data_IF_712719946591
#
_entry.id   IF_712719946591
#
_cell.length_a   1.000
_cell.length_b   1.000
_cell.length_c   1.000
_cell.angle_alpha   90.00
_cell.angle_beta   90.00
_cell.angle_gamma   90.00
#
_symmetry.space_group_name_H-M   'P 1'
#
loop_
_entity.id
_entity.type
_entity.pdbx_description
1 polymer ?
#
# COMPACT_ATOMS: atom_id res chain seq x y z
N UNK A 1 10.95 -24.09 3.03
CA UNK A 1 12.70 -23.54 3.54
C UNK A 1 12.88 -22.03 3.14
N UNK A 2 13.08 -20.82 3.57
CA UNK A 2 13.37 -19.61 2.57
C UNK A 2 14.73 -19.94 3.42
N UNK A 3 15.45 -19.41 1.96
CA UNK A 3 17.08 -19.01 2.34
C UNK A 3 17.41 -18.20 3.40
N UNK A 4 17.68 -18.29 4.38
CA UNK A 4 18.32 -17.18 4.92
C UNK A 4 19.12 -16.10 4.32
N UNK A 5 18.58 -14.90 4.34
CA UNK A 5 19.74 -13.89 3.38
C UNK A 5 20.13 -13.11 4.77
N UNK A 6 21.83 -13.61 4.63
CA UNK A 6 22.51 -13.05 6.00
C UNK A 6 22.68 -11.80 5.85
N UNK A 7 22.37 -11.14 7.01
CA UNK A 7 22.28 -9.83 7.02
C UNK A 7 24.17 -9.55 7.41
N UNK A 8 24.34 -8.44 7.11
CA UNK A 8 25.81 -7.86 7.13
C UNK A 8 26.47 -8.60 8.95
N UNK A 9 27.45 -8.88 8.60
CA UNK A 9 28.10 -9.20 9.41
C UNK A 9 28.00 -8.42 11.23
N UNK A 10 27.56 -8.54 12.07
CA UNK A 10 27.41 -7.49 13.23
C UNK A 10 29.52 -6.95 13.53
N UNK A 11 29.50 -5.62 13.15
CA UNK A 11 30.95 -5.48 13.71
C UNK A 11 31.53 -5.56 15.32
N UNK A 12 32.86 -5.71 16.13
CA UNK A 12 32.77 -5.83 16.64
C UNK A 12 32.53 -4.35 18.29
N UNK A 13 31.61 -5.41 18.91
CA UNK A 13 30.99 -4.24 19.88
C UNK A 13 31.50 -3.56 20.85
N UNK A 14 32.87 -3.15 20.92
CA UNK A 14 33.44 -2.22 21.88
C UNK A 14 33.45 -0.99 21.46
N UNK A 15 33.31 -1.05 19.68
CA UNK A 15 33.58 0.15 19.33
C UNK A 15 32.06 1.11 18.24
N UNK A 16 31.42 0.27 18.92
CA UNK A 16 29.91 0.84 18.11
C UNK A 16 29.88 2.34 17.97
N UNK A 17 30.01 3.11 17.19
CA UNK A 17 29.77 4.43 17.05
C UNK A 17 28.34 4.18 16.00
N UNK A 18 27.30 4.39 15.81
CA UNK A 18 26.13 4.76 15.20
C UNK A 18 26.49 5.17 14.40
N UNK A 19 26.44 4.56 12.79
CA UNK A 19 27.02 5.07 11.67
C UNK A 19 26.94 6.82 11.80
N UNK A 20 27.46 7.52 11.74
CA UNK A 20 28.02 9.00 11.93
C UNK A 20 26.71 9.93 11.14
N UNK A 21 26.03 10.33 12.71
CA UNK A 21 24.40 11.00 12.27
C UNK A 21 24.55 12.49 11.43
N UNK A 22 25.18 11.89 10.08
CA UNK A 22 25.12 13.08 9.29
C UNK A 22 23.44 12.54 8.60
N UNK A 23 23.08 13.24 8.12
CA UNK A 23 21.50 13.73 7.71
C UNK A 23 21.44 11.64 6.99
N UNK A 24 20.86 10.79 7.63
CA UNK A 24 20.77 9.71 6.50
C UNK A 24 19.29 9.33 6.24
N UNK A 25 19.26 9.71 4.63
CA UNK A 25 17.91 9.37 3.89
C UNK A 25 16.76 8.63 4.44
N UNK A 26 17.07 7.98 5.36
CA UNK A 26 15.50 7.82 6.49
C UNK A 26 15.18 8.45 7.88
N UNK A 27 16.32 9.74 7.87
CA UNK A 27 15.77 10.26 8.74
C UNK A 27 15.25 11.81 8.41
N UNK A 28 13.97 11.58 8.84
CA UNK A 28 12.52 12.47 8.37
C UNK A 28 12.54 13.94 7.69
N UNK A 29 12.15 13.90 6.59
CA UNK A 29 10.81 14.86 6.20
C UNK A 29 9.96 14.23 5.64
N UNK A 30 9.48 13.03 5.53
CA UNK A 30 8.35 12.49 4.83
C UNK A 30 7.20 11.96 6.09
N UNK A 31 7.15 12.09 7.19
CA UNK A 31 5.74 11.92 8.11
C UNK A 31 4.41 12.82 7.48
N UNK A 32 4.71 14.03 6.81
CA UNK A 32 3.84 14.77 5.88
C UNK A 32 3.53 14.00 4.91
N UNK A 33 4.49 13.24 3.64
CA UNK A 33 3.92 12.54 2.96
C UNK A 33 3.06 11.73 2.84
N UNK A 34 3.27 10.65 4.14
CA UNK A 34 2.16 9.93 3.87
C UNK A 34 0.93 10.03 4.70
N UNK A 35 0.58 11.80 5.03
CA UNK A 35 -0.80 12.09 5.68
C UNK A 35 -2.12 11.89 4.72
N UNK A 36 -1.79 11.69 3.34
CA UNK A 36 -3.07 11.83 2.98
C UNK A 36 -2.79 9.65 2.52
N UNK A 37 -2.50 8.88 2.86
CA UNK A 37 -2.28 7.58 2.19
C UNK A 37 -3.56 7.09 2.69
N UNK A 38 -4.21 6.10 1.69
CA UNK A 38 -4.97 5.36 2.23
C UNK A 38 -4.16 3.95 2.81
N UNK A 39 -4.93 2.81 2.66
CA UNK A 39 -4.28 1.18 3.18
C UNK A 39 -4.02 0.62 1.74
N UNK A 40 -4.70 0.86 0.97
CA UNK A 40 -4.18 0.48 -0.71
C UNK A 40 -2.88 1.24 -1.44
N UNK A 41 -2.63 2.72 -0.94
CA UNK A 41 -1.56 3.69 -1.04
C UNK A 41 0.02 2.73 0.20
N UNK A 42 -0.50 2.72 0.96
CA UNK A 42 0.42 1.47 2.02
C UNK A 42 0.73 0.19 1.69
N UNK A 43 0.20 -0.31 1.23
CA UNK A 43 -0.03 -1.69 -0.10
C UNK A 43 1.32 -1.43 -0.89
N UNK A 44 0.97 -0.73 -1.59
CA UNK A 44 1.87 0.22 -3.32
C UNK A 44 2.83 0.14 -2.52
N UNK A 45 3.60 1.11 -1.17
CA UNK A 45 4.51 1.35 -0.64
C UNK A 45 5.57 0.50 -0.11
N UNK A 46 4.83 -0.48 0.28
CA UNK A 46 5.66 -2.24 0.37
C UNK A 46 5.90 -2.56 -0.68
N UNK A 47 4.87 -3.11 -1.46
CA UNK A 47 4.68 -3.59 -2.77
C UNK A 47 6.25 -2.83 -3.41
N UNK A 48 6.49 -1.83 -3.79
CA UNK A 48 7.39 -1.11 -4.32
C UNK A 48 8.52 -1.33 -4.20
N UNK A 49 8.88 -1.58 -2.86
CA UNK A 49 10.50 -2.01 -1.91
C UNK A 49 10.58 -3.48 -2.17
N UNK A 50 9.58 -4.31 -2.53
CA UNK A 50 9.80 -5.73 -2.96
C UNK A 50 10.85 -6.04 -3.84
N UNK A 51 12.26 -6.54 -3.70
CA UNK A 51 12.82 -6.89 -4.36
C UNK A 51 12.59 -7.85 -5.66
N UNK A 52 11.72 -8.81 -5.39
CA UNK A 52 11.10 -9.62 -6.93
C UNK A 52 10.93 -8.87 -7.34
N UNK A 53 9.56 -7.81 -6.88
CA UNK A 53 8.82 -7.28 -7.81
C UNK A 53 9.33 -6.31 -8.45
N UNK A 54 10.85 -5.52 -8.08
CA UNK A 54 11.63 -4.56 -8.45
C UNK A 54 12.28 -5.26 -9.88
N UNK A 55 12.75 -6.33 -9.69
CA UNK A 55 13.68 -7.28 -10.08
C UNK A 55 12.54 -7.80 -11.77
N UNK A 56 11.55 -7.91 -11.06
CA UNK A 56 10.04 -8.20 -12.31
C UNK A 56 10.17 -6.96 -12.98
N UNK A 57 9.84 -6.00 -12.49
CA UNK A 57 9.77 -4.71 -13.33
C UNK A 57 10.96 -4.08 -14.28
N UNK A 58 11.83 -4.80 -13.59
CA UNK A 58 13.27 -4.10 -14.51
C UNK A 58 13.96 -5.20 -15.59
N UNK A 59 13.62 -6.63 -15.65
CA UNK A 59 13.19 -7.05 -16.62
C UNK A 59 12.53 -6.39 -17.75
N UNK A 60 10.91 -5.95 -17.33
CA UNK A 60 9.95 -5.98 -18.67
C UNK A 60 9.98 -4.73 -18.83
N UNK A 61 10.90 -3.14 -18.19
CA UNK A 61 10.73 -1.92 -18.36
C UNK A 61 11.84 -1.90 -20.20
N UNK A 62 12.19 -3.04 -20.35
CA UNK A 62 13.12 -3.36 -21.77
C UNK A 62 12.15 -3.71 -22.94
N UNK A 63 10.64 -3.78 -22.72
CA UNK A 63 10.00 -4.34 -23.51
C UNK A 63 8.79 -3.77 -23.94
N UNK A 64 8.66 -2.58 -24.15
CA UNK A 64 7.58 -1.85 -24.24
C UNK A 64 6.33 -2.18 -25.52
N UNK A 65 6.84 -3.14 -26.13
CA UNK A 65 5.37 -3.75 -27.01
C UNK A 65 4.40 -4.31 -26.35
N UNK A 66 4.65 -4.90 -25.23
CA UNK A 66 3.88 -5.93 -24.61
C UNK A 66 3.03 -5.07 -23.82
N UNK A 67 2.88 -3.93 -23.41
CA UNK A 67 2.20 -3.34 -22.32
C UNK A 67 0.59 -3.37 -22.61
N UNK A 68 -0.18 -3.86 -23.93
CA UNK A 68 -1.36 -4.21 -23.89
C UNK A 68 -1.50 -5.94 -24.13
N UNK A 69 -0.66 -6.50 -23.87
CA UNK A 69 -1.03 -8.16 -24.10
C UNK A 69 -1.34 -8.94 -22.43
N UNK A 70 -2.42 -9.81 -22.52
CA UNK A 70 -2.54 -11.13 -21.79
C UNK A 70 -1.58 -11.06 -21.09
N UNK A 71 -0.10 -11.29 -21.24
CA UNK A 71 0.66 -11.35 -20.80
C UNK A 71 1.02 -10.82 -19.35
N UNK A 72 1.19 -9.54 -19.59
CA UNK A 72 1.25 -8.49 -18.83
C UNK A 72 0.40 -8.49 -17.29
N UNK A 73 -1.31 -8.79 -17.74
CA UNK A 73 -2.20 -9.28 -16.39
C UNK A 73 -1.28 -10.85 -15.81
N UNK A 74 -0.54 -11.23 -16.30
CA UNK A 74 -0.44 -12.66 -15.56
C UNK A 74 0.59 -12.51 -14.62
N UNK A 75 1.34 -11.28 -15.10
CA UNK A 75 2.63 -10.80 -14.25
C UNK A 75 1.87 -10.40 -13.53
N UNK A 76 0.76 -8.85 -13.06
CA UNK A 76 0.62 -8.88 -12.15
C UNK A 76 -0.58 -9.19 -11.05
N UNK A 77 -1.05 -10.78 -11.62
CA UNK A 77 -1.49 -11.27 -10.63
C UNK A 77 -1.08 -11.71 -9.33
N UNK A 78 -0.46 -12.20 -9.31
CA UNK A 78 0.10 -12.74 -8.17
C UNK A 78 0.40 -11.48 -6.91
N UNK A 79 0.61 -10.47 -7.54
CA UNK A 79 0.84 -9.07 -6.49
C UNK A 79 -0.52 -8.54 -6.01
N UNK A 80 -1.58 -9.24 -6.82
CA UNK A 80 -2.90 -8.77 -6.80
C UNK A 80 -3.83 -7.70 -7.67
N UNK A 81 -2.48 -7.24 -8.32
CA UNK A 81 -2.48 -5.93 -9.02
C UNK A 81 -3.30 -6.53 -10.34
N UNK A 82 -3.90 -5.40 -11.65
CA UNK A 82 -4.79 -5.36 -12.77
C UNK A 82 -3.61 -5.37 -13.77
N UNK A 83 -2.49 -4.30 -13.03
CA UNK A 83 -1.57 -4.25 -14.16
C UNK A 83 -0.26 -3.95 -13.31
N UNK A 84 0.92 -4.60 -13.75
CA UNK A 84 2.24 -3.50 -13.26
C UNK A 84 2.46 -2.19 -13.31
N UNK A 85 3.05 -1.59 -12.25
CA UNK A 85 2.75 -0.27 -11.91
C UNK A 85 4.83 -0.17 -12.06
N UNK A 86 5.06 0.93 -12.00
CA UNK A 86 6.97 1.85 -11.55
C UNK A 86 6.79 1.81 -10.43
N UNK A 87 8.07 1.21 -9.88
CA UNK A 87 7.97 1.06 -8.58
C UNK A 87 9.20 2.20 -7.91
N UNK A 88 9.43 3.13 -8.82
CA UNK A 88 10.16 4.00 -7.88
C UNK A 88 9.03 5.54 -8.67
N UNK A 89 8.28 5.12 -9.13
CA UNK A 89 6.52 6.42 -9.17
C UNK A 89 6.08 6.34 -7.54
N UNK A 90 5.34 7.50 -7.00
CA UNK A 90 4.93 7.58 -5.79
C UNK A 90 3.79 6.78 -6.12
N UNK A 91 3.29 6.50 -5.16
CA UNK A 91 1.38 5.86 -5.01
C UNK A 91 0.63 7.48 -5.02
N UNK A 92 1.14 8.49 -4.83
CA UNK A 92 0.37 9.86 -4.57
C UNK A 92 0.04 10.10 -6.16
N UNK A 93 1.11 10.13 -6.93
CA UNK A 93 0.94 10.43 -8.67
C UNK A 93 0.53 9.25 -9.52
N UNK A 94 0.85 8.11 -9.12
CA UNK A 94 0.63 6.65 -10.03
C UNK A 94 0.67 5.90 -9.02
N UNK A 95 -1.55 5.89 -8.87
CA UNK A 95 -1.82 4.75 -8.12
C UNK A 95 -1.83 3.31 -8.67
N UNK A 96 -1.56 2.21 -7.70
CA UNK A 96 -1.50 0.85 -8.33
C UNK A 96 -3.02 0.69 -8.28
N UNK A 97 -3.35 0.05 -9.83
CA UNK A 97 -4.74 -0.68 -10.17
C UNK A 97 -5.11 -2.20 -9.61
N UNK A 98 -5.02 -2.25 -8.62
CA UNK A 98 -5.93 -3.67 -7.37
C UNK A 98 -6.53 -3.95 -8.13
N UNK A 99 -6.73 -5.29 -8.01
CA UNK A 99 -8.34 -6.25 -7.84
C UNK A 99 -8.96 -6.21 -7.41
N UNK A 100 -10.21 -6.05 -7.64
CA UNK A 100 -11.58 -6.18 -6.70
C UNK A 100 -11.65 -7.40 -6.13
N UNK A 101 -11.06 -8.76 -6.34
CA UNK A 101 -10.56 -9.80 -5.66
C UNK A 101 -9.87 -9.74 -4.29
N UNK A 102 -8.69 -8.75 -4.63
CA UNK A 102 -7.95 -8.35 -3.56
C UNK A 102 -8.07 -6.91 -2.08
N UNK A 103 -9.20 -6.20 -3.05
CA UNK A 103 -9.24 -4.83 -2.50
C UNK A 103 -11.06 -4.88 -2.54
N UNK A 104 -11.57 -5.46 -1.48
CA UNK A 104 -12.84 -5.13 -1.50
C UNK A 104 -14.26 -3.59 -1.44
N UNK A 105 -13.09 -2.61 -1.45
CA UNK A 105 -13.51 -1.25 -1.30
C UNK A 105 -13.66 -1.16 -2.91
N UNK A 106 -13.08 -1.55 -3.60
CA UNK A 106 -12.69 -1.36 -5.25
C UNK A 106 -14.98 -1.33 -5.59
N UNK A 107 -15.43 -0.40 -6.14
CA UNK A 107 -17.19 -0.58 -6.66
C UNK A 107 -17.10 -1.50 -7.74
N UNK A 108 -17.45 -2.49 -8.28
CA UNK A 108 -17.71 -3.60 -9.15
C UNK A 108 -19.06 -2.80 -9.74
N UNK A 109 -18.84 -2.08 -10.98
CA UNK A 109 -20.62 -1.41 -11.51
C UNK A 109 -20.58 -1.77 -12.85
N UNK A 110 -21.72 -2.34 -13.36
CA UNK A 110 -22.19 -2.94 -14.45
C UNK A 110 -22.73 -1.52 -14.88
N UNK A 111 -22.29 -1.39 -16.16
CA UNK A 111 -22.91 0.09 -16.93
C UNK A 111 -22.85 0.02 -18.58
N UNK A 112 -24.08 0.85 -19.59
CA UNK A 112 -23.90 0.60 -20.95
C UNK A 112 -22.15 1.25 -21.04
N UNK A 113 -21.70 0.57 -22.28
CA UNK A 113 -20.48 1.59 -23.10
C UNK A 113 -20.80 3.24 -23.21
N UNK A 114 -19.37 3.54 -22.59
CA UNK A 114 -19.01 4.82 -22.81
C UNK A 114 -19.60 5.14 -21.47
N UNK A 115 -21.27 4.86 -20.60
CA UNK A 115 -20.70 5.26 -19.21
C UNK A 115 -19.93 5.90 -18.41
N UNK A 116 -18.66 5.71 -18.56
CA UNK A 116 -17.92 6.22 -17.17
C UNK A 116 -17.08 7.53 -16.52
N UNK A 117 -17.75 8.55 -17.55
CA UNK A 117 -17.78 9.51 -17.07
C UNK A 117 -19.11 10.14 -16.16
N UNK A 118 -19.95 9.41 -16.54
CA UNK A 118 -21.06 9.16 -15.77
C UNK A 118 -21.07 9.12 -14.01
N UNK A 119 -19.90 8.43 -14.07
CA UNK A 119 -20.08 7.99 -12.68
C UNK A 119 -18.79 8.16 -11.98
N UNK A 120 -18.41 9.40 -12.37
CA UNK A 120 -17.29 10.53 -11.38
C UNK A 120 -18.22 10.96 -10.61
N UNK A 121 -18.16 10.99 -9.45
CA UNK A 121 -18.59 12.09 -8.73
C UNK A 121 -18.23 13.52 -8.87
N UNK A 122 -19.15 14.76 -8.60
CA UNK A 122 -18.41 16.03 -9.02
C UNK A 122 -16.62 15.82 -7.45
N UNK A 123 -15.98 16.81 -8.57
CA UNK A 123 -14.83 17.04 -7.90
C UNK A 123 -14.00 15.54 -7.60
N UNK A 124 -14.24 14.79 -8.61
CA UNK A 124 -12.98 13.54 -8.36
C UNK A 124 -13.04 13.38 -9.93
N UNK A 125 -11.41 13.72 -9.84
CA UNK A 125 -10.62 13.36 -11.71
C UNK A 125 -9.87 12.27 -11.54
N UNK A 126 -9.98 11.77 -12.55
CA UNK A 126 -9.12 10.00 -13.03
C UNK A 126 -7.72 10.81 -12.79
N UNK A 127 -6.88 9.66 -11.97
CA UNK A 127 -5.74 9.67 -11.32
C UNK A 127 -4.65 8.38 -12.35
N UNK A 128 -5.71 6.89 -12.48
CA UNK A 128 -5.19 5.82 -13.00
C UNK A 128 -6.44 5.19 -13.55
N UNK A 129 -6.01 4.73 -14.54
CA UNK A 129 -7.13 4.17 -15.16
C UNK A 129 -6.35 2.94 -15.99
N UNK A 130 -7.06 1.85 -16.32
CA UNK A 130 -6.96 0.67 -16.66
C UNK A 130 -7.96 -0.24 -18.07
N UNK A 131 -7.59 -0.35 -19.12
CA UNK A 131 -8.84 -1.09 -19.41
C UNK A 131 -8.61 -2.22 -20.01
N UNK A 132 -9.04 -3.35 -19.53
CA UNK A 132 -8.88 -4.89 -19.43
C UNK A 132 -10.06 -5.49 -20.53
N UNK A 133 -10.07 -6.07 -20.86
CA UNK A 133 -11.06 -6.87 -21.51
C UNK A 133 -12.40 -5.86 -21.75
N UNK A 134 -13.19 -6.05 -21.51
CA UNK A 134 -14.40 -5.52 -20.42
C UNK A 134 -14.82 -4.64 -19.59
N UNK A 135 -13.66 -4.84 -18.79
CA UNK A 135 -13.14 -4.13 -17.32
C UNK A 135 -12.63 -2.88 -17.77
N UNK A 136 -12.58 -1.71 -16.99
CA UNK A 136 -12.17 -0.07 -16.75
C UNK A 136 -12.43 -0.18 -15.18
N UNK A 137 -10.53 -0.45 -14.78
CA UNK A 137 -10.41 0.14 -13.70
C UNK A 137 -9.91 1.43 -13.72
N UNK A 138 -10.25 1.68 -12.31
CA UNK A 138 -10.66 3.06 -12.33
C UNK A 138 -9.82 3.67 -10.93
N UNK A 139 -8.89 4.39 -10.65
CA UNK A 139 -8.25 5.33 -9.76
C UNK A 139 -8.77 7.07 -9.47
N UNK A 140 -9.89 7.21 -8.91
CA UNK A 140 -10.26 8.70 -9.04
C UNK A 140 -10.04 9.32 -7.68
N UNK A 141 -9.43 10.79 -7.23
CA UNK A 141 -8.92 10.92 -6.61
C UNK A 141 -9.67 12.27 -6.15
N UNK A 142 -10.18 13.10 -5.09
CA UNK A 142 -10.07 14.94 -5.02
C UNK A 142 -9.29 14.90 -3.80
N UNK A 143 -9.33 16.15 -3.39
CA UNK A 143 -8.18 16.81 -2.59
C UNK A 143 -7.74 15.81 -0.91
N UNK A 144 -8.72 14.83 -0.71
CA UNK A 144 -9.35 14.40 0.53
C UNK A 144 -9.18 12.95 0.21
N UNK A 145 -9.53 11.78 -0.65
CA UNK A 145 -9.85 10.47 -0.62
C UNK A 145 -9.62 10.08 -2.21
N UNK A 146 -9.44 9.06 -2.05
CA UNK A 146 -9.61 8.21 -2.97
C UNK A 146 -10.83 7.35 -3.21
N UNK A 147 -11.28 7.18 -4.35
CA UNK A 147 -12.43 6.37 -5.09
C UNK A 147 -12.22 4.98 -5.97
N UNK A 148 -12.26 4.22 -6.04
CA UNK A 148 -11.69 3.01 -6.56
C UNK A 148 -12.85 2.05 -7.73
N UNK A 149 -12.78 2.50 -8.61
CA UNK A 149 -14.03 1.56 -9.55
C UNK A 149 -13.27 0.95 -10.68
N UNK A 150 -14.52 -0.23 -10.92
CA UNK A 150 -13.88 -1.73 -11.50
C UNK A 150 -15.78 -1.64 -12.56
N UNK A 151 -15.79 -0.90 -13.69
CA UNK A 151 -16.11 -0.84 -14.77
C UNK A 151 -16.84 -1.51 -15.52
N UNK A 152 -17.80 -2.54 -15.64
CA UNK A 152 -17.84 -4.08 -16.07
C UNK A 152 -18.78 -3.35 -17.30
N UNK A 153 -18.47 -3.06 -18.83
CA UNK A 153 -19.04 -3.32 -20.28
C UNK A 153 -20.42 -4.51 -20.06
N UNK A 154 -21.19 -4.05 -19.87
CA UNK A 154 -22.52 -4.48 -20.00
C UNK A 154 -23.56 -4.46 -21.03
N UNK A 155 -22.83 -4.38 -22.34
CA UNK A 155 -23.79 -4.02 -23.50
C UNK A 155 -25.68 -4.83 -23.13
N UNK A 156 -26.79 -3.27 -23.14
CA UNK A 156 -27.98 -3.20 -23.12
C UNK A 156 -28.45 -3.16 -21.79
N UNK A 157 -27.77 -2.85 -20.34
CA UNK A 157 -27.74 -2.07 -19.42
C UNK A 157 -28.63 -0.91 -19.27
N UNK A 158 -29.49 -0.49 -19.27
CA UNK A 158 -29.90 0.58 -19.65
C UNK A 158 -29.70 1.87 -17.98
N UNK A 159 -29.55 1.26 -16.63
CA UNK A 159 -29.00 1.51 -15.91
C UNK A 159 -27.94 0.81 -14.75
N UNK A 160 -26.97 1.73 -14.85
CA UNK A 160 -25.51 1.19 -13.24
C UNK A 160 -26.30 0.19 -12.54
N UNK A 161 -25.45 -0.84 -12.25
CA UNK A 161 -26.22 -1.62 -11.22
C UNK A 161 -24.28 -1.71 -10.71
N UNK A 162 -24.56 -1.65 -9.28
CA UNK A 162 -22.89 -2.23 -8.62
C UNK A 162 -23.34 -3.46 -8.02
N UNK A 163 -22.44 -4.60 -8.26
CA UNK A 163 -22.10 -5.70 -8.01
C UNK A 163 -21.60 -6.10 -6.57
N UNK A 164 -21.95 -6.96 -5.57
CA UNK A 164 -21.64 -6.96 -4.22
C UNK A 164 -21.46 -8.46 -4.07
N UNK A 165 -20.23 -8.89 -3.86
CA UNK A 165 -20.26 -9.96 -3.94
C UNK A 165 -20.63 -10.60 -1.92
N UNK A 166 -21.41 -11.97 -1.93
CA UNK A 166 -21.57 -12.37 -0.76
C UNK A 166 -20.69 -13.19 -0.16
N UNK A 167 -19.71 -12.61 0.29
CA UNK A 167 -18.36 -13.02 0.93
C UNK A 167 -18.53 -12.04 2.52
N UNK A 168 -17.01 -12.47 3.03
CA UNK A 168 -16.66 -12.23 4.21
C UNK A 168 -16.17 -10.90 4.59
N UNK A 169 -16.24 -10.07 2.99
CA UNK A 169 -16.04 -8.83 3.31
C UNK A 169 -17.33 -7.88 2.58
N UNK A 170 -18.36 -8.49 2.62
CA UNK A 170 -19.84 -7.65 2.21
C UNK A 170 -20.02 -6.59 2.97
N UNK A 171 -19.70 -6.84 4.24
CA UNK A 171 -20.06 -5.51 4.74
C UNK A 171 -18.85 -4.24 4.46
N UNK A 172 -17.23 -4.24 4.08
CA UNK A 172 -17.00 -3.50 3.10
C UNK A 172 -17.26 -3.04 2.48
N UNK A 173 -17.75 -3.87 0.99
CA UNK A 173 -18.25 -3.75 0.09
C UNK A 173 -19.35 -2.64 -0.15
N UNK A 174 -20.32 -2.98 1.04
CA UNK A 174 -21.71 -2.04 1.64
C UNK A 174 -21.09 -0.74 2.11
N UNK A 175 -20.18 -0.63 3.34
CA UNK A 175 -19.53 0.59 3.00
C UNK A 175 -19.18 1.46 2.06
N UNK A 176 -18.29 0.35 1.21
CA UNK A 176 -17.93 1.47 -0.10
C UNK A 176 -18.89 2.05 -0.59
N UNK A 177 -19.85 0.87 -1.37
CA UNK A 177 -21.05 1.78 -2.15
C UNK A 177 -21.98 2.99 -1.19
N UNK A 178 -22.18 2.30 0.24
CA UNK A 178 -23.02 3.71 0.69
C UNK A 178 -22.20 4.97 0.69
N UNK A 179 -20.75 4.97 0.96
CA UNK A 179 -19.91 6.01 0.54
C UNK A 179 -19.93 6.80 -0.69
N UNK A 180 -19.98 5.54 -1.85
CA UNK A 180 -20.04 6.36 -3.48
C UNK A 180 -21.37 7.29 -3.38
N UNK A 181 -22.26 6.42 -2.42
CA UNK A 181 -23.88 7.06 -2.65
C UNK A 181 -23.89 8.33 -2.19
N UNK A 182 -23.07 8.55 -1.43
CA UNK A 182 -23.17 10.39 -0.34
C UNK A 182 -22.74 10.95 -1.13
N UNK A 183 -21.34 10.27 -1.82
CA UNK A 183 -20.60 11.60 -2.42
C UNK A 183 -21.36 11.84 -3.48
N UNK A 184 -22.02 10.93 -4.00
CA UNK A 184 -23.06 11.29 -5.91
C UNK A 184 -24.39 11.86 -5.19
N UNK A 185 -24.44 12.27 -4.05
CA UNK A 185 -25.81 12.86 -3.64
C UNK A 185 -25.30 14.67 -3.12
N UNK A 186 -24.08 14.51 -3.57
CA UNK A 186 -23.41 16.10 -2.41
C UNK A 186 -23.83 16.76 -1.29
N UNK A 187 -23.60 15.37 -0.21
CA UNK A 187 -23.83 15.42 0.72
C UNK A 187 -23.11 16.28 1.73
N UNK A 188 -23.38 17.13 2.68
CA UNK A 188 -22.17 18.04 3.50
C UNK A 188 -20.68 16.53 3.91
N UNK A 189 -19.50 16.98 3.85
CA UNK A 189 -18.24 16.43 4.33
C UNK A 189 -19.02 14.86 4.56
N UNK A 190 -18.87 13.77 3.29
CA UNK A 190 -19.16 12.37 3.47
C UNK A 190 -18.04 12.14 4.46
N UNK A 191 -18.94 11.21 5.42
CA UNK A 191 -17.76 10.28 6.79
C UNK A 191 -16.65 9.94 5.47
N UNK A 192 -15.82 9.47 6.56
CA UNK A 192 -14.08 8.93 5.27
C UNK A 192 -14.48 7.34 4.87
N UNK A 193 -14.02 7.34 4.26
CA UNK A 193 -13.93 6.39 3.52
C UNK A 193 -13.43 5.12 4.32
N UNK A 194 -14.23 4.00 4.13
CA UNK A 194 -14.04 2.97 4.90
C UNK A 194 -12.82 2.25 4.78
N UNK A 195 -11.54 2.29 4.12
CA UNK A 195 -10.23 2.05 4.34
C UNK A 195 -9.30 2.72 4.42
N UNK A 196 -9.48 3.80 5.51
CA UNK A 196 -8.51 4.42 5.84
C UNK A 196 -7.87 4.14 7.28
N UNK A 197 -6.34 3.90 7.31
CA UNK A 197 -5.69 3.74 8.05
C UNK A 197 -6.33 5.04 9.74
N UNK A 198 -6.30 4.82 10.71
CA UNK A 198 -6.24 5.46 11.46
C UNK A 198 -4.75 6.37 11.59
N UNK A 199 -4.88 7.60 12.66
CA UNK A 199 -3.71 7.72 12.98
C UNK A 199 -2.60 7.32 13.68
N UNK A 200 -2.91 6.62 14.33
CA UNK A 200 -2.00 5.28 15.14
C UNK A 200 -1.71 4.00 14.28
N UNK A 201 -2.76 3.85 13.49
CA UNK A 201 -2.06 3.05 12.58
C UNK A 201 -1.06 3.35 10.71
N UNK A 202 -1.72 4.41 10.74
CA UNK A 202 -0.75 5.46 9.92
C UNK A 202 0.99 5.27 10.09
N UNK A 203 0.99 6.40 11.33
CA UNK A 203 2.64 6.05 12.01
C UNK A 203 3.25 4.67 12.24
N UNK A 204 2.30 3.79 12.56
CA UNK A 204 2.75 2.40 12.56
C UNK A 204 3.03 2.25 11.30
N UNK A 205 2.56 1.59 10.40
CA UNK A 205 2.90 1.70 8.87
C UNK A 205 4.23 2.64 8.06
N UNK A 206 3.99 3.81 8.77
CA UNK A 206 5.18 4.59 8.00
C UNK A 206 6.94 4.64 8.82
N UNK A 207 6.56 3.84 10.39
CA UNK A 207 7.58 3.46 10.96
C UNK A 207 8.10 2.30 10.06
N UNK A 208 7.20 0.94 10.09
CA UNK A 208 7.65 -0.40 9.19
C UNK A 208 8.34 -0.25 7.70
N UNK A 209 7.61 1.53 7.32
CA UNK A 209 8.62 1.37 6.30
C UNK A 209 9.66 2.58 5.80
N UNK A 210 9.98 2.67 7.03
CA UNK A 210 11.00 3.60 7.60
C UNK A 210 12.58 2.04 8.06
N UNK A 211 11.88 1.43 8.64
CA UNK A 211 12.62 0.32 9.17
C UNK A 211 13.10 -0.37 7.32
N UNK A 212 12.02 -0.54 6.71
CA UNK A 212 12.12 -1.24 5.10
C UNK A 212 13.45 -0.69 4.46
N UNK A 213 13.52 0.37 4.48
CA UNK A 213 14.18 1.94 3.39
C UNK A 213 15.65 1.50 4.62
N UNK A 214 15.92 1.72 6.18
CA UNK A 214 16.75 1.40 7.04
C UNK A 214 17.66 0.19 6.49
N UNK A 215 16.93 -1.36 6.29
CA UNK A 215 17.47 -2.42 6.04
C UNK A 215 17.63 -2.57 4.79
N UNK A 216 17.38 -1.71 3.34
CA UNK A 216 17.82 -1.73 2.16
C UNK A 216 19.14 -0.74 1.89
N UNK A 217 19.07 -0.02 3.26
CA UNK A 217 20.71 0.76 3.47
C UNK A 217 21.97 -0.04 4.16
N UNK A 218 21.38 -1.08 4.70
CA UNK A 218 22.23 -1.84 5.27
C UNK A 218 22.52 -1.88 6.75
N UNK A 219 21.48 -1.17 7.30
CA UNK A 219 21.55 -0.70 9.08
C UNK A 219 20.80 -1.83 9.94
N UNK A 220 22.10 -2.21 10.62
CA UNK A 220 21.53 -3.24 11.47
C UNK A 220 20.30 -3.20 12.57
N UNK A 221 20.03 -3.89 13.45
CA UNK A 221 18.96 -3.90 13.92
C UNK A 221 19.11 -3.23 14.94
N UNK A 222 20.49 -2.86 15.69
CA UNK A 222 20.79 -1.62 16.95
C UNK A 222 20.45 -0.61 16.36
N UNK A 223 20.97 -0.13 14.80
CA UNK A 223 20.85 0.95 14.27
C UNK A 223 19.33 1.42 14.10
N UNK A 224 18.47 0.40 13.68
CA UNK A 224 17.24 0.34 13.73
C UNK A 224 16.97 1.07 14.95
N UNK A 225 17.10 0.51 15.95
CA UNK A 225 16.51 0.32 17.42
C UNK A 225 16.82 1.44 18.13
N UNK A 226 17.97 2.36 17.92
CA UNK A 226 18.42 4.22 18.48
C UNK A 226 18.21 4.92 17.10
N UNK A 227 17.75 4.42 16.12
CA UNK A 227 17.26 5.65 14.96
C UNK A 227 16.01 6.14 14.91
N UNK A 228 15.43 4.95 15.26
CA UNK A 228 13.46 4.77 13.99
C UNK A 228 13.21 4.09 15.21
N UNK A 229 12.88 3.01 16.62
CA UNK A 229 12.47 2.96 17.27
C UNK A 229 12.29 2.88 18.31
N UNK A 230 13.53 3.60 19.15
CA UNK A 230 13.85 4.08 20.44
C UNK A 230 14.89 5.48 20.52
N UNK A 231 14.45 6.43 19.36
CA UNK A 231 15.08 7.54 19.28
C UNK A 231 16.03 8.50 20.16
N UNK A 232 14.80 8.39 21.47
CA UNK A 232 15.32 9.11 22.94
C UNK A 232 15.83 8.44 24.03
N UNK A 233 15.83 6.72 23.45
CA UNK A 233 16.67 6.06 24.74
C UNK A 233 18.39 6.12 24.60
N UNK A 234 18.49 6.10 25.46
CA UNK A 234 20.16 5.93 26.11
C UNK A 234 20.39 4.65 25.27
N UNK A 235 21.57 4.18 24.78
CA UNK A 235 21.90 3.37 23.78
C UNK A 235 22.62 1.95 24.86
N UNK A 236 22.12 0.95 24.84
CA UNK A 236 22.98 -0.72 25.54
C UNK A 236 24.10 -0.61 25.30
N UNK A 237 24.75 -0.90 26.58
CA UNK A 237 26.35 -1.43 26.16
C UNK A 237 25.54 -2.73 25.12
N UNK A 238 26.97 -3.71 24.43
CA UNK A 238 26.82 -4.71 24.57
C UNK A 238 26.36 -5.94 25.01
N UNK A 239 26.94 -6.11 26.07
CA UNK A 239 25.85 -7.10 27.00
C UNK A 239 24.59 -6.96 27.67
N UNK A 240 24.32 -5.71 27.36
CA UNK A 240 23.04 -5.52 28.21
C UNK A 240 21.94 -5.22 26.72
N UNK A 241 22.39 -4.68 25.68
CA UNK A 241 21.99 -5.16 24.63
C UNK A 241 21.07 -6.54 24.07
N UNK A 242 22.06 -7.45 24.31
CA UNK A 242 21.62 -9.11 23.62
C UNK A 242 21.25 -9.51 24.77
N UNK A 243 20.68 -9.01 25.71
CA UNK A 243 19.20 -9.82 26.52
C UNK A 243 18.28 -8.83 26.04
N UNK A 244 18.08 -7.74 26.11
CA UNK A 244 17.44 -6.38 26.04
C UNK A 244 15.67 -7.01 25.32
N UNK A 245 15.06 -6.32 25.96
CA UNK A 245 13.56 -5.55 25.56
C UNK A 245 13.82 -5.60 23.97
N UNK A 246 14.35 -4.18 24.21
CA UNK A 246 14.20 -3.50 23.03
C UNK A 246 14.61 -4.07 21.61
N UNK A 247 16.01 -5.37 22.11
CA UNK A 247 16.49 -6.10 20.93
C UNK A 247 15.25 -7.00 20.47
N UNK A 248 14.25 -7.71 21.22
CA UNK A 248 13.69 -8.39 20.64
C UNK A 248 12.41 -7.91 20.36
N UNK A 249 11.68 -6.50 20.53
CA UNK A 249 11.04 -5.66 19.96
C UNK A 249 11.28 -5.13 18.36
N UNK A 250 12.77 -4.62 18.33
CA UNK A 250 12.97 -4.09 17.02
C UNK A 250 13.02 -5.41 16.08
N UNK A 251 13.52 -6.62 16.76
CA UNK A 251 13.49 -7.97 15.70
C UNK A 251 11.96 -8.37 15.00
N UNK A 252 10.59 -8.16 16.17
CA UNK A 252 9.47 -8.13 15.84
C UNK A 252 9.20 -7.41 14.92
N UNK A 253 9.32 -6.01 15.12
CA UNK A 253 9.21 -4.98 14.28
C UNK A 253 9.93 -5.11 12.59
N UNK A 254 11.25 -5.57 12.27
CA UNK A 254 11.93 -6.00 10.91
C UNK A 254 11.21 -6.93 10.88
N UNK A 255 10.99 -7.96 11.72
CA UNK A 255 10.15 -8.79 10.97
C UNK A 255 8.83 -8.80 10.10
N UNK A 256 7.98 -7.72 10.65
CA UNK A 256 6.86 -7.04 10.60
C UNK A 256 6.53 -6.37 8.74
N UNK A 257 7.87 -5.86 9.18
CA UNK A 257 8.19 -4.90 7.71
C UNK A 257 8.47 -5.72 6.73
N UNK A 258 9.26 -6.62 6.72
CA UNK A 258 9.65 -7.78 5.86
C UNK A 258 8.40 -8.83 5.77
N UNK A 259 7.31 -8.90 6.26
CA UNK A 259 6.38 -9.84 6.01
C UNK A 259 5.31 -8.68 5.31
N UNK A 260 4.89 -7.59 5.38
CA UNK A 260 4.78 -6.44 4.57
C UNK A 260 5.15 -6.33 3.47
N UNK A 261 6.34 -5.98 3.15
CA UNK A 261 7.15 -6.02 1.99
C UNK A 261 6.97 -7.61 1.14
N UNK A 262 7.02 -8.68 1.39
CA UNK A 262 7.29 -10.29 1.14
C UNK A 262 5.65 -10.56 1.06
N UNK A 263 5.04 -10.07 0.60
CA UNK A 263 3.36 -10.24 0.16
C UNK A 263 2.53 -10.26 0.62
N UNK A 264 2.74 -9.95 2.42
CA UNK A 264 1.59 -9.28 3.28
C UNK A 264 0.96 -8.01 3.24
N UNK A 265 1.68 -7.43 2.09
CA UNK A 265 0.30 -6.14 1.74
C UNK A 265 -0.60 -6.15 1.26
N UNK A 266 -1.11 -7.53 0.69
CA UNK A 266 -1.83 -7.61 0.18
C UNK A 266 -3.30 -7.83 1.38
N UNK A 267 -2.80 -7.91 2.80
CA UNK A 267 -3.52 -7.85 4.03
C UNK A 267 -4.05 -6.29 3.99
N UNK A 268 -3.42 -5.48 3.84
CA UNK A 268 -4.20 -4.33 3.93
C UNK A 268 -4.50 -3.95 3.22
N UNK A 269 -5.17 -4.38 2.13
CA UNK A 269 -6.36 -4.18 0.75
C UNK A 269 -7.20 -4.55 1.49
N UNK A 270 -7.24 -5.37 2.77
CA UNK A 270 -8.58 -5.99 2.93
C UNK A 270 -8.95 -5.11 4.59
N UNK A 271 -8.01 -4.52 4.70
CA UNK A 271 -8.12 -3.61 6.02
C UNK A 271 -9.01 -2.63 5.79
N UNK A 272 -10.77 -2.67 6.97
CA UNK A 272 -11.06 -1.26 7.00
C UNK A 272 -10.87 -0.57 8.19
N UNK A 273 -11.15 0.86 8.29
CA UNK A 273 -11.02 1.46 9.84
C UNK A 273 -12.04 0.64 10.29
N UNK A 274 -11.97 0.22 11.52
CA UNK A 274 -12.34 -0.42 12.41
C UNK A 274 -13.51 0.73 13.16
N UNK A 275 -14.99 0.46 13.29
CA UNK A 275 -15.67 1.48 13.58
C UNK A 275 -15.16 1.09 15.31
N UNK A 276 -14.63 1.78 15.72
CA UNK A 276 -14.42 1.61 17.40
C UNK A 276 -16.48 1.15 18.19
N UNK A 277 -16.16 -0.12 18.65
CA UNK A 277 -17.32 -0.17 19.59
C UNK A 277 -17.58 1.04 20.68
N UNK A 278 -18.26 1.55 20.33
CA UNK A 278 -18.70 2.49 21.33
C UNK A 278 -19.87 1.34 22.69
#
# INVERSE_FOLDING_TARGET
>A
MLPDRILPAEPAWSNYHPMALGNQPWQDPEADAFCSHDFADFAQEFLRRNPAYRQLVSRWRGQADLMQSSVHEALAYPWGLCRVFDPDASPRATPALWRPACHPAILEIRCSTNSAPAMFPQGYDPLAEFKCGNAHHLVLANAAYRLRLCLWQAPGQQSPAMILLKDDSLAVRLAAAGHYARICKKHMAPPSPPCQPTPYQRLALVRLLQINDAMAAGATCRDIAWTIVFPKHECLSGMAWKGSAERRHCWRLIGQAKRLQHGGHLRLLALTRSVGKG
#
